data_IF_811091899432
#
_entry.id   IF_811091899432
#
_cell.length_a   1.000
_cell.length_b   1.000
_cell.length_c   1.000
_cell.angle_alpha   90.00
_cell.angle_beta   90.00
_cell.angle_gamma   90.00
#
_symmetry.space_group_name_H-M   'P 1'
#
loop_
_entity.id
_entity.type
_entity.pdbx_description
1 polymer ?
#
# COMPACT_ATOMS: atom_id res chain seq x y z
N UNK A 1 38.19 -19.61 -84.02
CA UNK A 1 37.24 -18.99 -83.27
C UNK A 1 37.30 -19.78 -81.94
N UNK A 2 38.04 -18.91 -80.68
CA UNK A 2 37.96 -19.81 -79.17
C UNK A 2 36.99 -18.75 -78.63
N UNK A 3 35.83 -19.72 -78.06
CA UNK A 3 35.21 -18.75 -77.04
C UNK A 3 36.05 -18.87 -75.51
N UNK A 4 36.00 -17.85 -74.66
CA UNK A 4 36.81 -17.70 -73.65
C UNK A 4 35.35 -17.71 -72.49
N UNK A 5 34.81 -18.96 -71.90
CA UNK A 5 34.45 -19.06 -70.89
C UNK A 5 35.05 -18.15 -69.78
N UNK A 6 33.72 -17.46 -68.91
CA UNK A 6 34.31 -16.36 -67.96
C UNK A 6 33.79 -17.45 -66.69
N UNK A 7 34.55 -17.55 -65.48
CA UNK A 7 34.09 -17.74 -64.36
C UNK A 7 32.90 -17.63 -64.05
N UNK A 8 31.79 -17.38 -63.35
CA UNK A 8 30.53 -17.03 -62.52
C UNK A 8 30.85 -17.50 -61.18
N UNK A 9 31.45 -15.67 -60.26
CA UNK A 9 31.44 -15.56 -59.31
C UNK A 9 30.38 -15.71 -58.77
N UNK A 10 30.42 -17.24 -57.77
CA UNK A 10 28.91 -17.29 -56.99
C UNK A 10 29.53 -16.62 -55.42
N UNK A 11 29.11 -15.43 -55.56
CA UNK A 11 28.81 -14.53 -54.00
C UNK A 11 27.87 -15.42 -53.19
N UNK A 12 28.90 -16.28 -52.16
CA UNK A 12 28.64 -16.46 -50.73
C UNK A 12 28.03 -15.51 -50.02
N UNK A 13 26.58 -15.70 -49.89
CA UNK A 13 25.72 -14.52 -49.17
C UNK A 13 26.37 -15.69 -47.46
N UNK A 14 27.52 -14.98 -47.05
CA UNK A 14 27.68 -15.14 -45.53
C UNK A 14 26.29 -14.91 -45.10
N UNK A 15 25.89 -16.01 -44.32
CA UNK A 15 24.36 -15.76 -43.68
C UNK A 15 25.33 -15.29 -42.51
N UNK A 16 25.11 -14.27 -41.72
CA UNK A 16 25.27 -13.77 -40.72
C UNK A 16 24.89 -14.42 -39.31
N UNK A 17 25.63 -14.85 -38.42
CA UNK A 17 24.90 -15.82 -37.47
C UNK A 17 23.74 -14.61 -36.49
N UNK A 18 22.85 -14.17 -37.41
CA UNK A 18 22.14 -13.77 -36.21
C UNK A 18 21.32 -14.06 -34.97
N UNK A 19 21.03 -15.67 -35.48
CA UNK A 19 20.64 -16.64 -33.70
C UNK A 19 21.60 -16.90 -32.83
N UNK A 20 22.71 -16.64 -33.08
CA UNK A 20 23.86 -16.40 -31.83
C UNK A 20 24.05 -15.30 -31.23
N UNK A 21 23.69 -13.92 -31.77
CA UNK A 21 23.74 -12.83 -30.96
C UNK A 21 22.04 -12.49 -30.26
N UNK A 22 20.98 -12.92 -31.11
CA UNK A 22 19.64 -12.59 -30.68
C UNK A 22 19.33 -14.45 -29.00
N UNK A 23 20.54 -14.59 -29.22
CA UNK A 23 19.78 -15.85 -27.95
C UNK A 23 20.87 -15.42 -27.09
N UNK A 24 22.13 -14.75 -27.23
CA UNK A 24 22.87 -13.96 -26.26
C UNK A 24 22.33 -12.95 -25.46
N UNK A 25 21.84 -12.16 -26.22
CA UNK A 25 20.69 -11.24 -25.84
C UNK A 25 19.48 -11.70 -24.44
N UNK A 26 19.10 -12.47 -25.56
CA UNK A 26 17.56 -13.16 -24.44
C UNK A 26 18.15 -13.80 -23.26
N UNK A 27 19.50 -14.21 -23.32
CA UNK A 27 20.33 -15.01 -21.57
C UNK A 27 20.33 -13.81 -20.89
N UNK A 28 20.84 -12.81 -21.95
CA UNK A 28 21.68 -11.62 -20.65
C UNK A 28 20.40 -11.32 -19.89
N UNK A 29 19.56 -10.69 -20.70
CA UNK A 29 18.04 -9.78 -20.61
C UNK A 29 17.22 -10.75 -19.50
N UNK A 30 17.15 -11.91 -19.57
CA UNK A 30 16.66 -12.99 -18.47
C UNK A 30 17.66 -12.86 -16.88
N UNK A 31 18.61 -13.29 -17.39
CA UNK A 31 19.36 -12.85 -16.59
C UNK A 31 19.38 -11.66 -14.92
N UNK A 32 19.64 -11.01 -16.02
CA UNK A 32 19.53 -9.51 -15.43
C UNK A 32 18.19 -9.40 -15.11
N UNK A 33 16.85 -9.24 -15.49
CA UNK A 33 15.78 -9.12 -15.46
C UNK A 33 15.22 -9.80 -13.70
N UNK A 34 15.60 -11.34 -13.97
CA UNK A 34 15.42 -12.20 -12.86
C UNK A 34 16.42 -11.79 -11.56
N UNK A 35 17.70 -11.35 -11.45
CA UNK A 35 18.41 -10.78 -10.83
C UNK A 35 17.74 -9.30 -10.30
N UNK A 36 17.60 -8.61 -10.95
CA UNK A 36 16.89 -7.32 -10.49
C UNK A 36 15.62 -7.27 -10.07
N UNK A 37 14.76 -8.55 -10.33
CA UNK A 37 13.67 -8.97 -9.49
C UNK A 37 13.70 -9.88 -8.34
N UNK A 38 15.08 -10.06 -7.91
CA UNK A 38 15.09 -10.89 -6.75
C UNK A 38 15.51 -10.54 -5.90
N UNK A 39 16.19 -9.10 -6.13
CA UNK A 39 16.92 -8.35 -5.42
C UNK A 39 15.91 -6.88 -4.75
N UNK A 40 14.18 -7.12 -5.17
CA UNK A 40 13.13 -6.61 -4.78
C UNK A 40 12.54 -7.06 -3.79
N UNK A 41 12.34 -6.10 -2.35
CA UNK A 41 12.03 -6.41 -1.26
C UNK A 41 10.44 -7.43 -1.76
N UNK A 42 9.55 -7.52 -2.28
CA UNK A 42 8.92 -7.71 -2.69
C UNK A 42 9.12 -9.99 -2.99
N UNK A 43 10.00 -9.87 -3.67
CA UNK A 43 10.73 -11.10 -4.13
C UNK A 43 10.96 -11.82 -2.96
N UNK A 44 11.79 -11.00 -1.87
CA UNK A 44 12.33 -11.55 -0.68
C UNK A 44 11.73 -11.43 0.35
N UNK A 45 10.69 -10.99 0.71
CA UNK A 45 9.42 -10.96 1.38
C UNK A 45 8.35 -12.38 1.23
N UNK A 46 8.50 -12.54 -0.09
CA UNK A 46 7.82 -13.77 -0.71
C UNK A 46 8.32 -14.86 -0.32
N UNK A 47 9.96 -14.91 -0.44
CA UNK A 47 10.84 -16.09 -0.54
C UNK A 47 10.57 -16.27 1.16
N UNK A 48 11.05 -15.01 2.27
CA UNK A 48 11.09 -15.55 3.27
C UNK A 48 9.54 -15.76 4.41
N UNK A 49 8.35 -15.21 3.78
CA UNK A 49 7.42 -15.95 3.76
C UNK A 49 6.87 -17.26 3.69
N UNK A 50 7.63 -17.53 2.96
CA UNK A 50 7.70 -19.42 2.07
C UNK A 50 8.53 -20.63 2.89
N UNK A 51 9.74 -20.31 3.28
CA UNK A 51 10.60 -20.33 3.95
C UNK A 51 9.81 -20.79 5.62
N UNK A 52 9.60 -19.80 5.83
CA UNK A 52 8.92 -19.37 7.12
C UNK A 52 7.81 -20.45 7.48
N UNK A 53 6.93 -20.50 6.05
CA UNK A 53 5.32 -21.05 6.46
C UNK A 53 5.98 -22.36 6.15
N UNK A 54 7.43 -23.46 5.68
CA UNK A 54 7.91 -24.33 5.72
C UNK A 54 8.29 -24.63 7.41
N UNK A 55 8.41 -23.84 7.85
CA UNK A 55 9.29 -23.97 9.00
C UNK A 55 8.62 -24.42 10.10
N UNK A 56 7.29 -23.12 9.94
CA UNK A 56 6.32 -22.63 11.49
C UNK A 56 4.87 -23.33 10.79
N UNK A 57 4.47 -23.12 9.91
CA UNK A 57 3.30 -23.86 9.72
C UNK A 57 2.53 -22.07 9.46
N UNK A 58 3.14 -21.22 9.75
CA UNK A 58 2.74 -19.80 9.48
C UNK A 58 3.44 -19.25 8.76
N UNK A 59 2.10 -18.27 7.84
CA UNK A 59 3.01 -17.13 7.30
C UNK A 59 3.49 -16.08 7.59
N UNK A 60 3.11 -15.52 9.13
CA UNK A 60 2.92 -14.58 9.93
C UNK A 60 3.69 -15.19 11.12
N UNK A 61 4.95 -14.23 11.47
CA UNK A 61 5.31 -14.29 12.69
C UNK A 61 4.20 -13.86 13.96
N UNK A 62 4.25 -14.86 14.73
CA UNK A 62 3.39 -15.01 16.09
C UNK A 62 3.36 -13.27 16.59
N UNK A 63 1.96 -12.45 17.38
CA UNK A 63 2.15 -11.48 17.69
C UNK A 63 2.88 -11.63 18.49
N UNK A 64 3.61 -10.11 18.53
CA UNK A 64 4.40 -9.85 19.98
C UNK A 64 4.25 -8.69 20.55
N UNK A 65 3.63 -8.48 21.83
CA UNK A 65 3.40 -7.58 22.69
C UNK A 65 4.48 -6.14 22.63
N UNK A 66 4.16 -5.40 21.84
CA UNK A 66 5.00 -4.03 21.74
C UNK A 66 4.88 -3.11 22.78
N UNK A 67 5.93 -3.03 23.75
CA UNK A 67 5.76 -2.09 25.20
C UNK A 67 5.55 -0.63 24.78
N UNK A 68 5.60 -0.10 23.50
CA UNK A 68 4.91 1.03 23.35
C UNK A 68 3.88 1.22 22.51
N UNK A 69 3.45 0.15 22.02
CA UNK A 69 1.97 0.26 21.54
C UNK A 69 1.00 0.06 22.93
N UNK A 70 1.51 -0.29 23.86
CA UNK A 70 0.93 -1.25 25.23
C UNK A 70 0.58 0.26 25.41
N UNK A 71 1.74 0.93 25.85
CA UNK A 71 1.97 2.10 26.28
C UNK A 71 0.56 3.46 26.14
N UNK A 72 0.85 3.47 24.88
CA UNK A 72 -0.13 3.67 23.78
C UNK A 72 -1.92 4.22 24.21
N UNK A 73 -1.87 2.62 23.85
CA UNK A 73 -3.52 1.93 24.31
C UNK A 73 -3.96 2.28 25.98
N UNK A 74 -2.76 2.29 27.04
CA UNK A 74 -3.32 2.52 27.98
C UNK A 74 -3.01 3.85 28.38
N UNK A 75 -2.62 4.91 27.35
CA UNK A 75 -2.75 6.42 27.36
C UNK A 75 -4.51 6.67 26.69
N UNK A 76 -4.86 5.76 25.63
CA UNK A 76 -5.83 6.14 25.09
C UNK A 76 -7.27 5.92 26.32
N UNK A 77 -7.16 4.31 26.62
CA UNK A 77 -7.88 4.59 27.64
C UNK A 77 -7.98 5.33 28.75
N UNK A 78 -6.91 5.69 29.22
CA UNK A 78 -6.73 6.74 30.14
C UNK A 78 -8.08 7.69 29.70
N UNK A 79 -7.29 8.31 28.78
CA UNK A 79 -8.14 9.85 28.20
C UNK A 79 -9.32 9.16 28.45
N UNK A 80 -9.80 8.22 27.49
CA UNK A 80 -11.37 8.01 27.50
C UNK A 80 -12.18 7.93 29.47
N UNK A 81 -11.25 7.15 29.89
CA UNK A 81 -11.73 7.04 31.46
C UNK A 81 -11.72 8.54 31.91
N UNK A 82 -10.91 9.58 31.71
CA UNK A 82 -10.90 10.96 32.26
C UNK A 82 -12.15 11.67 31.54
N UNK A 83 -12.70 11.36 30.62
CA UNK A 83 -13.96 11.84 29.78
C UNK A 83 -15.06 11.34 29.91
N UNK A 84 -14.89 9.88 30.76
CA UNK A 84 -16.01 9.41 31.10
C UNK A 84 -16.94 8.55 30.11
N UNK A 85 -16.14 8.55 28.78
CA UNK A 85 -16.23 7.59 27.75
C UNK A 85 -16.51 6.26 27.57
N UNK A 86 -17.04 5.22 27.56
CA UNK A 86 -17.04 3.96 27.57
C UNK A 86 -17.54 3.47 26.18
N UNK A 87 -16.47 3.42 24.76
CA UNK A 87 -16.94 3.48 23.45
C UNK A 87 -17.58 1.97 23.64
N UNK A 88 -18.32 1.76 22.89
CA UNK A 88 -18.73 0.37 22.51
C UNK A 88 -18.52 0.46 21.00
N UNK A 89 -18.06 1.12 20.35
CA UNK A 89 -17.64 1.16 18.68
C UNK A 89 -16.62 1.89 18.64
N UNK A 90 -15.41 1.41 18.26
CA UNK A 90 -14.08 1.95 17.90
C UNK A 90 -13.36 1.54 16.93
N UNK A 91 -13.53 2.55 15.53
CA UNK A 91 -12.70 2.94 14.18
C UNK A 91 -11.67 2.83 14.04
N UNK A 92 -10.61 2.20 13.76
CA UNK A 92 -9.09 2.39 12.94
C UNK A 92 -8.44 2.48 12.29
N UNK A 93 -8.02 3.42 11.64
CA UNK A 93 -7.56 3.57 10.11
C UNK A 93 -5.69 4.18 10.16
N UNK A 94 -5.24 4.00 8.68
CA UNK A 94 -3.62 4.57 8.71
C UNK A 94 -3.16 3.38 7.89
N UNK A 95 -1.93 4.27 7.16
CA UNK A 95 -1.47 3.32 5.86
C UNK A 95 -1.28 1.37 6.60
N UNK A 96 -1.13 1.18 5.37
CA UNK A 96 -0.35 -0.11 5.63
C UNK A 96 1.04 -0.62 6.46
N UNK A 97 1.29 -0.96 7.88
CA UNK A 97 2.33 -1.44 7.95
C UNK A 97 2.38 0.08 9.63
N UNK A 98 1.33 0.74 9.67
CA UNK A 98 1.43 1.58 10.21
C UNK A 98 0.96 0.93 11.97
N UNK A 99 0.82 -0.08 12.04
CA UNK A 99 0.32 -0.74 13.39
C UNK A 99 -0.87 -1.36 13.86
N UNK A 100 -1.99 -0.72 13.16
CA UNK A 100 -3.28 -0.60 13.47
C UNK A 100 -3.58 -2.29 13.77
N UNK A 101 -4.01 -3.37 13.72
CA UNK A 101 -3.67 -4.60 14.20
C UNK A 101 -3.06 -4.92 15.67
N UNK A 102 -1.84 -4.20 15.66
CA UNK A 102 -1.23 -4.06 16.96
C UNK A 102 -1.90 -3.17 18.02
N UNK A 103 -2.50 -2.07 17.78
CA UNK A 103 -3.18 -1.11 18.75
C UNK A 103 -4.63 -1.61 18.85
N UNK A 104 -5.26 -2.29 17.61
CA UNK A 104 -6.43 -2.91 17.48
C UNK A 104 -6.77 -3.83 18.70
N UNK A 105 -5.89 -4.63 19.18
CA UNK A 105 -5.79 -6.26 19.88
C UNK A 105 -5.28 -6.06 21.41
N UNK A 106 -4.33 -4.63 21.56
CA UNK A 106 -3.97 -4.31 22.64
C UNK A 106 -5.01 -3.22 23.43
N UNK A 107 -5.36 -1.97 22.47
CA UNK A 107 -6.66 -2.03 23.24
C UNK A 107 -7.96 -2.52 23.96
N UNK A 108 -8.46 -3.76 22.58
CA UNK A 108 -9.03 -4.82 23.13
C UNK A 108 -8.92 -5.30 24.31
N UNK A 109 -7.70 -5.49 24.67
CA UNK A 109 -7.65 -6.48 25.75
C UNK A 109 -8.05 -5.32 27.00
N UNK A 110 -7.56 -3.96 27.06
CA UNK A 110 -8.03 -3.09 28.12
C UNK A 110 -9.52 -2.59 27.67
N UNK A 111 -10.20 -2.51 27.17
CA UNK A 111 -11.57 -1.74 27.57
C UNK A 111 -12.44 -3.02 27.07
N UNK A 112 -12.03 -4.13 27.09
CA UNK A 112 -12.72 -5.68 26.77
C UNK A 112 -13.76 -5.61 25.84
N UNK A 113 -13.60 -4.87 24.70
CA UNK A 113 -13.75 -4.98 23.37
C UNK A 113 -13.08 -6.45 22.23
N UNK A 114 -14.79 -7.05 21.28
CA UNK A 114 -13.73 -7.62 20.64
C UNK A 114 -13.05 -6.85 19.02
N UNK A 115 -11.91 -7.06 18.77
CA UNK A 115 -10.97 -6.79 17.63
C UNK A 115 -11.57 -7.30 16.55
N UNK A 116 -11.72 -6.62 15.47
CA UNK A 116 -11.58 -6.93 14.12
C UNK A 116 -10.96 -6.37 13.32
N UNK A 117 -10.24 -7.39 12.54
CA UNK A 117 -9.53 -6.96 11.43
C UNK A 117 -10.55 -6.56 9.93
N UNK A 118 -10.84 -6.08 9.37
CA UNK A 118 -11.38 -6.06 7.75
C UNK A 118 -10.30 -6.35 6.20
N UNK A 119 -9.25 -6.83 6.31
CA UNK A 119 -7.92 -6.17 5.65
C UNK A 119 -8.39 -6.80 4.52
N UNK A 120 -8.98 -7.67 3.61
CA UNK A 120 -9.37 -8.48 2.80
C UNK A 120 -11.05 -8.28 2.26
N UNK A 121 -11.96 -7.39 3.41
CA UNK A 121 -12.96 -7.13 2.76
C UNK A 121 -13.07 -5.96 1.46
N UNK A 122 -14.43 -6.17 0.45
CA UNK A 122 -14.14 -5.13 -0.39
C UNK A 122 -15.21 -3.91 0.29
N UNK A 123 -14.57 -2.55 0.62
CA UNK A 123 -15.27 -1.66 1.35
C UNK A 123 -15.75 -0.83 0.38
N UNK A 124 -16.50 -1.29 -1.13
CA UNK A 124 -17.03 -0.41 -1.56
C UNK A 124 -18.37 -0.47 -1.24
N UNK A 125 -19.44 -1.56 -0.71
CA UNK A 125 -20.65 -1.19 -0.22
C UNK A 125 -20.54 -0.95 1.06
N UNK A 126 -21.58 -0.47 2.18
CA UNK A 126 -21.85 -0.07 3.07
C UNK A 126 -21.55 -1.06 3.94
N UNK A 127 -20.78 -1.21 5.36
CA UNK A 127 -20.28 -2.31 5.92
C UNK A 127 -21.14 -2.31 6.87
N UNK A 128 -21.87 -3.58 7.59
CA UNK A 128 -22.86 -3.56 8.85
C UNK A 128 -21.57 -3.36 10.25
N UNK A 129 -21.30 -2.67 10.77
CA UNK A 129 -20.68 -2.54 12.08
C UNK A 129 -21.88 -2.61 13.33
N UNK A 130 -21.18 -4.53 14.14
CA UNK A 130 -21.54 -4.79 15.39
C UNK A 130 -21.00 -4.38 16.72
N UNK A 131 -21.93 -3.85 17.35
CA UNK A 131 -21.38 -3.23 18.82
C UNK A 131 -20.44 -4.02 19.53
N UNK A 132 -19.60 -3.44 20.56
CA UNK A 132 -19.26 -4.12 21.23
C UNK A 132 -17.35 -4.44 20.98
N UNK A 133 -17.16 -3.58 19.71
CA UNK A 133 -16.27 -3.95 18.77
C UNK A 133 -15.10 -2.60 18.17
N UNK A 134 -13.57 -3.25 17.99
CA UNK A 134 -12.97 -2.46 17.40
C UNK A 134 -12.87 -2.84 16.18
N UNK A 135 -12.69 -2.01 15.30
CA UNK A 135 -12.73 -2.39 13.40
C UNK A 135 -11.81 -1.70 12.96
N UNK A 136 -10.57 -1.91 12.19
CA UNK A 136 -9.11 -2.02 11.44
C UNK A 136 -9.64 -2.52 9.96
N UNK A 137 -9.07 -1.45 9.24
CA UNK A 137 -8.79 -1.25 8.19
C UNK A 137 -7.76 -0.13 7.47
N UNK A 138 -6.86 -0.16 6.36
CA UNK A 138 -6.19 0.65 5.21
C UNK A 138 -7.19 1.78 4.70
N UNK A 139 -8.62 1.30 4.93
CA UNK A 139 -9.42 2.20 4.17
C UNK A 139 -10.69 2.95 5.10
N UNK A 140 -10.87 2.50 5.84
CA UNK A 140 -12.01 2.56 7.19
C UNK A 140 -12.70 3.66 6.58
N UNK A 141 -12.05 4.73 6.98
CA UNK A 141 -12.59 6.01 7.45
C UNK A 141 -12.52 6.48 6.00
N UNK A 142 -11.56 6.16 4.63
CA UNK A 142 -12.06 6.89 3.34
C UNK A 142 -13.35 5.89 2.79
N UNK A 143 -13.84 4.68 3.17
CA UNK A 143 -15.10 4.25 2.36
C UNK A 143 -16.15 4.01 3.30
N UNK A 144 -16.02 3.76 4.24
CA UNK A 144 -17.04 4.09 5.49
C UNK A 144 -17.57 4.88 5.76
N UNK A 145 -19.22 4.91 6.20
CA UNK A 145 -19.55 6.01 7.14
C UNK A 145 -19.18 5.78 8.46
N UNK A 146 -18.23 6.32 8.96
CA UNK A 146 -17.79 6.60 10.12
C UNK A 146 -18.53 7.23 11.36
N UNK A 147 -19.66 7.42 11.05
CA UNK A 147 -20.90 8.09 11.80
C UNK A 147 -20.98 7.11 12.89
N UNK A 148 -21.21 5.85 12.66
CA UNK A 148 -21.26 4.45 13.36
C UNK A 148 -20.36 4.57 14.79
N UNK A 149 -19.36 4.90 14.51
CA UNK A 149 -17.68 4.96 15.68
C UNK A 149 -18.44 6.00 16.79
N UNK A 150 -17.93 5.90 17.98
CA UNK A 150 -18.06 6.83 18.81
C UNK A 150 -16.33 7.21 19.45
N UNK A 151 -15.42 6.74 18.44
CA UNK A 151 -13.86 7.03 18.66
C UNK A 151 -13.62 6.40 17.89
N UNK A 152 -12.87 7.38 16.88
CA UNK A 152 -12.03 7.19 15.83
C UNK A 152 -10.47 7.78 16.36
N UNK A 153 -9.65 6.32 15.59
CA UNK A 153 -8.15 6.47 15.63
C UNK A 153 -7.71 6.62 14.23
N UNK A 154 -6.48 7.45 14.46
CA UNK A 154 -6.17 7.35 13.18
C UNK A 154 -4.26 7.30 13.26
N UNK A 155 -3.99 6.19 12.78
CA UNK A 155 -2.05 5.97 12.84
C UNK A 155 -1.65 6.87 11.64
N UNK A 156 -1.23 8.01 12.06
CA UNK A 156 -0.76 9.10 11.45
C UNK A 156 1.48 8.77 11.70
N UNK A 157 1.46 7.77 10.80
CA UNK A 157 2.63 7.73 10.54
C UNK A 157 3.46 7.75 9.18
N UNK A 158 4.89 8.30 9.11
CA UNK A 158 5.32 8.67 7.44
C UNK A 158 5.39 7.63 6.88
N UNK A 159 4.93 8.10 5.62
CA UNK A 159 4.39 6.90 4.32
C UNK A 159 5.91 5.90 4.35
N UNK A 160 7.34 6.21 4.51
CA UNK A 160 8.04 6.11 3.97
C UNK A 160 8.69 5.25 5.92
N UNK A 161 8.11 5.02 6.58
CA UNK A 161 8.42 4.42 7.88
C UNK A 161 7.09 3.29 8.23
N UNK A 162 6.11 3.39 7.24
CA UNK A 162 5.04 2.60 7.28
C UNK A 162 5.55 1.42 6.13
N UNK A 163 5.76 2.06 4.67
CA UNK A 163 6.61 1.11 4.33
C UNK A 163 7.84 0.22 4.45
N UNK A 164 8.82 0.63 5.07
CA UNK A 164 9.94 0.12 5.64
C UNK A 164 9.52 -1.34 6.90
N UNK A 165 8.25 -0.63 7.67
CA UNK A 165 7.80 -1.89 8.75
C UNK A 165 6.97 -2.75 7.72
N UNK A 166 6.85 -2.38 6.17
CA UNK A 166 5.94 -3.62 5.56
C UNK A 166 7.04 -4.32 5.21
N UNK A 167 8.11 -4.02 4.89
CA UNK A 167 8.83 -4.85 4.37
C UNK A 167 9.53 -5.75 5.42
N UNK A 168 10.00 -4.99 6.33
CA UNK A 168 10.64 -5.86 7.66
C UNK A 168 9.92 -7.06 8.20
N UNK A 169 8.25 -6.82 7.90
CA UNK A 169 7.95 -7.87 8.50
C UNK A 169 7.82 -9.63 8.16
N UNK A 170 8.52 -9.03 6.95
CA UNK A 170 8.46 -10.50 5.83
C UNK A 170 7.29 -10.57 5.06
N UNK A 171 6.49 -9.93 5.84
CA UNK A 171 4.59 -10.46 5.04
C UNK A 171 4.28 -9.12 4.22
N UNK A 172 3.82 -9.92 2.94
CA UNK A 172 3.38 -8.87 1.94
C UNK A 172 4.11 -8.00 1.62
N UNK A 173 4.92 -8.09 1.34
CA UNK A 173 6.51 -7.34 1.12
C UNK A 173 5.90 -6.55 -0.49
N UNK A 174 5.36 -7.47 -1.09
CA UNK A 174 4.66 -6.99 -2.31
C UNK A 174 3.85 -5.86 -2.42
N UNK A 175 3.27 -5.33 -1.40
CA UNK A 175 2.70 -3.84 -0.67
C UNK A 175 3.43 -3.08 -0.56
N UNK A 176 4.66 -3.55 -0.60
CA UNK A 176 5.74 -2.18 -0.72
C UNK A 176 6.33 -1.59 -1.85
N UNK A 177 6.07 -2.31 -2.99
CA UNK A 177 6.14 -2.10 -4.48
C UNK A 177 5.62 -2.09 -5.36
N UNK A 178 4.28 -2.35 -5.04
CA UNK A 178 3.14 -1.86 -5.50
C UNK A 178 2.12 -0.95 -5.55
N UNK A 179 2.38 -0.35 -3.90
CA UNK A 179 1.49 1.01 -2.81
C UNK A 179 2.11 2.33 -3.21
N UNK A 180 1.32 3.19 -3.44
CA UNK A 180 1.24 4.52 -3.14
C UNK A 180 1.34 4.29 -1.87
N UNK A 181 2.42 4.75 -0.89
CA UNK A 181 1.86 4.92 0.49
C UNK A 181 1.92 6.40 0.56
N UNK A 182 2.28 7.75 -0.28
CA UNK A 182 2.38 8.74 -0.09
C UNK A 182 0.91 8.78 -0.46
N UNK A 183 0.42 8.71 -1.40
CA UNK A 183 -1.25 8.73 -1.89
C UNK A 183 -2.06 8.02 -0.92
N UNK A 184 -1.71 6.85 -0.17
CA UNK A 184 -2.88 6.18 0.74
C UNK A 184 -2.89 7.32 2.09
N UNK A 185 -1.44 7.68 2.62
CA UNK A 185 -1.61 8.43 3.77
C UNK A 185 -2.20 9.87 3.37
N UNK A 186 -1.92 10.49 2.31
CA UNK A 186 -2.28 11.75 1.84
C UNK A 186 -4.02 11.78 2.02
N UNK A 187 -4.74 10.80 1.32
CA UNK A 187 -5.87 10.67 1.51
C UNK A 187 -6.69 10.11 2.51
N UNK A 188 -5.95 9.28 3.59
CA UNK A 188 -6.02 8.89 4.82
C UNK A 188 -6.05 10.06 5.92
N UNK A 189 -4.84 11.33 5.83
CA UNK A 189 -4.67 12.29 6.63
C UNK A 189 -6.04 13.50 6.34
N UNK A 190 -6.39 13.65 5.10
CA UNK A 190 -7.82 14.26 4.58
C UNK A 190 -9.26 13.31 5.32
N UNK A 191 -9.32 12.27 4.51
CA UNK A 191 -10.26 11.99 5.29
C UNK A 191 -10.80 12.00 6.88
N UNK A 192 -9.30 11.69 7.77
CA UNK A 192 -9.34 12.09 9.40
C UNK A 192 -9.79 13.60 9.27
N UNK A 193 -9.37 14.31 8.57
CA UNK A 193 -9.03 16.00 8.85
C UNK A 193 -10.39 16.45 8.81
N UNK A 194 -11.44 15.64 7.49
CA UNK A 194 -12.88 16.25 7.01
C UNK A 194 -14.05 15.96 8.40
N UNK A 195 -13.24 14.40 9.64
CA UNK A 195 -14.58 14.13 10.37
C UNK A 195 -14.07 15.29 11.49
N UNK A 196 -15.40 15.72 12.50
CA UNK A 196 -15.44 16.34 12.67
C UNK A 196 -14.66 16.44 14.46
N UNK A 197 -15.08 17.36 15.46
CA UNK A 197 -14.32 16.55 16.86
C UNK A 197 -13.18 17.01 17.15
N UNK A 198 -12.95 17.34 18.55
CA UNK A 198 -11.53 17.97 19.10
C UNK A 198 -10.46 17.01 18.52
N UNK A 199 -9.79 17.35 18.32
CA UNK A 199 -8.46 16.26 17.71
C UNK A 199 -7.57 16.15 19.24
N UNK A 200 -7.28 14.80 19.59
CA UNK A 200 -6.39 14.66 20.72
C UNK A 200 -5.32 14.26 20.43
N UNK A 201 -3.86 14.78 20.28
CA UNK A 201 -2.79 13.67 20.00
C UNK A 201 -2.55 13.08 21.32
N UNK A 202 -1.48 11.87 20.99
CA UNK A 202 -1.54 10.71 21.76
C UNK A 202 -0.17 10.95 22.40
N UNK A 203 0.00 11.70 23.93
CA UNK A 203 1.67 11.80 23.92
C UNK A 203 2.65 10.81 23.02
N UNK A 204 3.98 11.41 22.46
CA UNK A 204 5.08 10.44 21.98
C UNK A 204 4.75 9.11 20.85
N UNK A 205 3.10 9.17 19.92
CA UNK A 205 2.86 8.39 19.42
C UNK A 205 1.81 9.35 18.33
N UNK A 206 2.45 8.06 17.38
CA UNK A 206 1.65 8.84 15.78
C UNK A 206 0.52 8.50 16.04
N UNK A 207 -0.24 8.34 17.04
CA UNK A 207 -1.80 8.01 16.64
C UNK A 207 -2.72 9.62 17.18
N UNK A 208 -4.09 9.54 16.26
CA UNK A 208 -4.08 10.77 16.40
C UNK A 208 -5.97 10.39 16.60
N UNK A 209 -6.62 10.47 17.75
CA UNK A 209 -8.11 10.27 17.83
C UNK A 209 -8.74 11.70 18.48
N UNK A 210 -10.30 11.08 17.58
CA UNK A 210 -11.33 11.98 17.60
C UNK A 210 -12.37 11.54 18.19
N UNK A 211 -13.24 11.98 19.38
CA UNK A 211 -14.27 11.64 19.91
C UNK A 211 -15.27 12.19 18.85
N UNK A 212 -16.68 11.25 19.12
CA UNK A 212 -17.72 11.48 17.93
C UNK A 212 -18.61 13.07 18.82
N UNK A 213 -18.57 13.86 18.17
CA UNK A 213 -19.68 15.10 18.54
C UNK A 213 -20.98 15.22 18.45
N UNK A 214 -21.83 15.98 19.39
CA UNK A 214 -23.19 15.46 19.52
C UNK A 214 -23.55 15.83 18.18
N UNK A 215 -23.18 16.34 17.23
CA UNK A 215 -23.93 16.18 15.79
C UNK A 215 -23.50 15.68 14.50
N UNK A 216 -22.05 14.74 15.42
CA UNK A 216 -21.53 13.70 14.62
C UNK A 216 -20.39 14.15 13.91
N UNK A 217 -19.87 13.17 13.09
CA UNK A 217 -18.32 13.55 12.36
C UNK A 217 -18.48 14.57 11.43
N UNK A 218 -20.09 14.22 10.77
CA UNK A 218 -20.42 15.00 9.53
C UNK A 218 -19.30 15.04 8.10
N UNK A 219 -18.05 14.00 8.21
CA UNK A 219 -17.38 14.36 7.54
C UNK A 219 -18.03 14.41 6.53
N UNK A 220 -18.69 13.48 5.06
CA UNK A 220 -18.93 13.24 4.09
C UNK A 220 -19.44 14.90 3.68
N UNK A 221 -20.41 15.68 4.62
CA UNK A 221 -21.15 16.72 4.70
C UNK A 221 -19.37 18.01 4.37
N UNK A 222 -18.86 17.99 5.17
CA UNK A 222 -17.59 18.75 5.28
C UNK A 222 -17.13 18.74 3.78
N UNK A 223 -16.87 17.58 3.56
CA UNK A 223 -15.86 17.17 2.18
C UNK A 223 -16.53 17.78 1.09
N UNK A 224 -17.96 17.74 1.02
CA UNK A 224 -18.91 17.74 -0.22
C UNK A 224 -19.05 19.21 -0.30
N UNK A 225 -18.87 20.32 0.92
CA UNK A 225 -19.12 21.71 1.02
C UNK A 225 -18.01 21.94 0.36
N UNK A 226 -16.64 21.69 0.92
CA UNK A 226 -15.04 22.38 0.63
C UNK A 226 -15.29 21.91 -0.96
N UNK A 227 -15.53 21.00 -2.01
CA UNK A 227 -15.63 20.83 -3.21
C UNK A 227 -16.74 21.56 -3.49
N UNK A 228 -17.76 21.89 -3.74
CA UNK A 228 -18.47 22.26 -3.68
C UNK A 228 -17.79 23.95 -4.01
N UNK A 229 -17.63 24.65 -2.89
CA UNK A 229 -17.30 25.96 -2.78
C UNK A 229 -15.79 25.73 -4.10
N UNK A 230 -15.31 24.72 -4.77
CA UNK A 230 -14.45 24.77 -5.96
C UNK A 230 -15.12 24.53 -7.14
N UNK A 231 -16.17 24.49 -7.07
CA UNK A 231 -17.19 24.10 -8.42
C UNK A 231 -17.17 23.22 -8.76
N UNK A 232 -16.67 21.72 -7.79
CA UNK A 232 -17.48 20.21 -8.08
C UNK A 232 -18.66 19.89 -7.79
N UNK A 233 -19.21 19.31 -8.74
CA UNK A 233 -20.41 18.72 -8.67
C UNK A 233 -20.17 17.52 -8.16
N UNK A 234 -20.86 17.14 -6.81
CA UNK A 234 -20.34 16.09 -5.25
C UNK A 234 -21.64 14.79 -5.38
N UNK A 235 -22.81 14.85 -5.76
CA UNK A 235 -23.55 13.59 -5.87
C UNK A 235 -23.27 13.18 -6.11
N UNK A 236 -22.36 12.78 -7.68
CA UNK A 236 -22.63 11.35 -7.93
C UNK A 236 -21.27 10.63 -7.64
N UNK A 237 -20.60 10.61 -6.76
CA UNK A 237 -19.22 10.39 -6.49
C UNK A 237 -19.50 9.42 -5.02
N UNK A 238 -18.50 8.55 -5.02
CA UNK A 238 -18.83 8.11 -3.54
C UNK A 238 -17.63 9.18 -2.60
N UNK A 239 -17.68 8.67 -1.20
CA UNK A 239 -17.19 8.96 -0.58
C UNK A 239 -15.34 9.19 -0.72
N UNK A 240 -14.41 8.03 -0.74
CA UNK A 240 -13.34 7.81 -2.06
C UNK A 240 -12.95 8.63 -3.12
N UNK A 241 -14.40 8.73 -3.73
CA UNK A 241 -13.47 9.83 -5.13
C UNK A 241 -13.65 10.59 -5.24
N UNK A 242 -14.50 11.35 -3.51
CA UNK A 242 -14.45 12.77 -3.33
C UNK A 242 -13.24 13.15 -2.78
N UNK A 243 -12.71 11.86 -1.75
CA UNK A 243 -11.37 11.85 -1.08
C UNK A 243 -10.25 12.53 -2.30
N UNK A 244 -10.15 11.64 -3.17
CA UNK A 244 -9.46 11.68 -4.73
C UNK A 244 -9.36 12.94 -5.27
N UNK A 245 -11.01 13.76 -4.99
CA UNK A 245 -10.96 14.70 -6.07
C UNK A 245 -10.02 15.83 -5.15
N UNK A 246 -10.27 15.70 -3.97
CA UNK A 246 -10.22 16.61 -2.91
C UNK A 246 -8.40 16.88 -2.79
N UNK A 247 -7.80 15.46 -3.05
CA UNK A 247 -6.52 15.74 -2.89
C UNK A 247 -6.02 15.22 -4.58
N UNK A 248 -6.58 15.45 -5.41
CA UNK A 248 -5.52 15.31 -6.66
C UNK A 248 -6.54 15.34 -8.08
N UNK A 249 -7.69 16.50 -7.64
CA UNK A 249 -8.41 16.67 -8.65
C UNK A 249 -8.79 15.80 -10.06
N UNK A 250 -8.74 14.70 -9.21
CA UNK A 250 -9.54 13.50 -9.87
C UNK A 250 -10.21 12.30 -9.49
N UNK A 251 -11.40 11.36 -9.41
CA UNK A 251 -12.35 11.13 -9.11
C UNK A 251 -11.47 9.73 -9.20
N UNK A 252 -11.31 8.63 -8.21
CA UNK A 252 -10.63 7.37 -8.41
C UNK A 252 -11.36 6.66 -6.85
N UNK A 253 -11.63 5.30 -7.13
CA UNK A 253 -11.97 4.60 -6.10
C UNK A 253 -11.48 3.01 -6.12
N UNK A 254 -11.75 2.44 -5.55
CA UNK A 254 -11.20 1.28 -4.95
C UNK A 254 -9.41 0.84 -4.52
N UNK A 255 -8.74 -0.40 -4.52
CA UNK A 255 -7.65 -0.41 -4.79
C UNK A 255 -6.49 -0.02 -5.31
N UNK A 256 -6.67 0.30 -6.99
CA UNK A 256 -6.01 0.41 -8.08
C UNK A 256 -5.24 1.42 -7.97
N UNK A 257 -6.51 3.18 -7.63
CA UNK A 257 -5.37 3.99 -7.26
C UNK A 257 -4.48 4.05 -7.02
N UNK A 258 -4.31 3.21 -5.58
CA UNK A 258 -3.38 3.19 -4.60
C UNK A 258 -1.97 2.07 -5.42
N UNK A 259 -2.32 1.76 -6.30
CA UNK A 259 -0.90 0.64 -6.97
C UNK A 259 -0.05 1.59 -8.07
N UNK A 260 1.03 1.28 -7.70
CA UNK A 260 1.83 2.19 -8.56
C UNK A 260 2.33 1.61 -9.96
N UNK A 261 1.22 1.74 -10.78
CA UNK A 261 1.94 1.15 -12.38
C UNK A 261 3.01 1.46 -12.73
N UNK A 262 3.77 -0.01 -12.70
CA UNK A 262 5.20 0.26 -13.68
C UNK A 262 6.07 0.01 -12.74
N UNK A 263 5.74 -0.49 -11.42
CA UNK A 263 6.97 -0.72 -10.83
C UNK A 263 8.33 -1.37 -10.78
N UNK A 264 8.07 -2.17 -11.79
CA UNK A 264 9.02 -2.78 -12.36
C UNK A 264 9.77 -2.64 -13.84
N UNK A 265 8.93 -1.21 -14.27
CA UNK A 265 9.22 -0.50 -16.33
C UNK A 265 10.95 -0.48 -15.55
N UNK A 266 11.25 -0.50 -14.30
CA UNK A 266 12.84 0.77 -14.65
C UNK A 266 13.66 -0.71 -14.33
N UNK A 267 13.03 -2.66 -13.33
CA UNK A 267 14.26 -2.98 -13.34
C UNK A 267 14.15 -3.92 -14.74
N UNK A 268 12.99 -4.01 -15.74
CA UNK A 268 12.55 -4.40 -17.05
C UNK A 268 13.47 -3.29 -17.85
N UNK A 269 13.56 -2.25 -18.07
CA UNK A 269 14.09 -1.23 -18.63
C UNK A 269 15.89 -1.06 -18.64
N UNK A 270 16.42 -1.42 -17.29
CA UNK A 270 17.65 -1.87 -17.00
C UNK A 270 18.26 -2.77 -17.47
N UNK A 271 17.33 -4.45 -17.42
CA UNK A 271 18.02 -5.29 -18.19
C UNK A 271 17.92 -4.92 -19.62
N UNK A 272 16.65 -4.86 -20.11
CA UNK A 272 17.06 -4.51 -21.99
C UNK A 272 18.02 -3.50 -22.21
N UNK A 273 18.74 -2.84 -21.21
CA UNK A 273 19.66 -1.84 -21.70
C UNK A 273 21.13 -2.66 -21.50
N UNK A 274 21.04 -3.74 -20.07
CA UNK A 274 22.49 -3.93 -20.13
C UNK A 274 22.50 -5.41 -21.01
N UNK A 275 21.38 -6.00 -21.41
CA UNK A 275 21.53 -6.87 -22.82
C UNK A 275 21.78 -6.17 -23.94
N UNK A 276 21.33 -4.86 -24.12
CA UNK A 276 22.16 -4.36 -25.24
C UNK A 276 23.19 -4.19 -25.55
N UNK A 277 24.02 -3.53 -24.36
CA UNK A 277 25.30 -2.98 -23.60
C UNK A 277 26.20 -4.23 -24.07
N UNK A 278 25.85 -5.54 -23.29
CA UNK A 278 26.49 -6.34 -23.76
C UNK A 278 26.92 -7.15 -25.17
N UNK A 279 25.50 -6.67 -26.22
CA UNK A 279 25.70 -7.14 -27.70
C UNK A 279 26.57 -6.01 -28.17
N UNK A 280 26.50 -4.80 -28.19
CA UNK A 280 27.35 -4.04 -28.45
C UNK A 280 28.98 -4.52 -28.38
N UNK A 281 29.19 -4.43 -26.78
CA UNK A 281 30.44 -4.53 -26.74
C UNK A 281 31.15 -5.83 -26.98
N UNK A 282 30.01 -7.72 -27.19
CA UNK A 282 30.85 -8.24 -28.07
C UNK A 282 31.02 -8.18 -29.14
N UNK A 283 30.22 -7.03 -30.20
CA UNK A 283 30.57 -6.67 -31.68
C UNK A 283 31.74 -5.98 -32.05
N UNK A 284 32.32 -4.94 -30.84
CA UNK A 284 33.26 -3.95 -30.97
C UNK A 284 34.83 -5.19 -30.54
N UNK A 285 34.19 -5.88 -29.89
CA UNK A 285 35.50 -6.91 -29.74
C UNK A 285 36.06 -8.52 -30.72
N UNK A 286 35.02 -7.90 -31.89
CA UNK A 286 35.51 -8.88 -33.17
C UNK A 286 35.60 -8.62 -34.39
#
# INVERSE_FOLDING_TARGET
MAQSSKPVNHHRKRSWPHGAIVGGMAASFLTSATANLLAKDTVKSAVKGGVRKLLTGSLERPYQDIAAVDRCADLIVGILYEKQIFPNLIGIDGPPGAGKSTLGRSLAKRTGLYWRCLHLKDMREPYYFLPGRIYENIRLFRTQDIENFEVILYIDCRAGDAQRRVIERDRNGALSDYLDFEKMKKIGDAAFEMADGKEIKIPMNPVRMKLKPKDGYRDMDNLKTRLQSNGWKVEQFSKEELLSIYCYGKPESGILPYVKFGAYNSELLSAAYTALRMATLKNFLR
#
